data_IF_265628418650
#
_entry.id   IF_265628418650
#
_cell.length_a   1.000
_cell.length_b   1.000
_cell.length_c   1.000
_cell.angle_alpha   90.00
_cell.angle_beta   90.00
_cell.angle_gamma   90.00
#
_symmetry.space_group_name_H-M   'P 1'
#
loop_
_entity.id
_entity.type
_entity.pdbx_description
1 polymer ?
#
# COMPACT_ATOMS: atom_id res chain seq x y z
N UNK A 1 8.64 -3.36 25.87
CA UNK A 1 9.30 -1.47 25.83
C UNK A 1 7.99 -0.47 26.52
N UNK A 2 8.82 0.42 27.03
CA UNK A 2 7.56 1.29 28.20
C UNK A 2 7.09 2.03 27.51
N UNK A 3 5.74 2.68 27.07
CA UNK A 3 4.56 3.44 26.33
C UNK A 3 4.87 4.70 26.94
N UNK A 4 5.10 5.47 26.21
CA UNK A 4 5.37 6.68 25.65
C UNK A 4 4.55 7.51 25.28
N UNK A 5 3.62 8.61 25.96
CA UNK A 5 2.65 9.44 25.40
C UNK A 5 3.73 11.22 25.00
N UNK A 6 2.78 11.45 23.79
CA UNK A 6 3.45 12.64 23.26
C UNK A 6 3.53 13.92 24.06
N UNK A 7 2.58 14.16 25.17
CA UNK A 7 2.97 15.33 25.92
C UNK A 7 3.88 14.97 26.82
N UNK A 8 4.63 13.30 26.87
CA UNK A 8 5.31 13.07 27.77
C UNK A 8 7.13 13.16 27.35
N UNK A 9 6.35 13.01 25.98
CA UNK A 9 8.09 13.14 24.81
C UNK A 9 8.61 14.73 24.87
N UNK A 10 7.31 15.66 24.82
CA UNK A 10 7.49 16.75 24.29
C UNK A 10 8.38 18.02 25.74
N UNK A 11 8.07 17.12 26.78
CA UNK A 11 9.06 17.35 27.73
C UNK A 11 9.94 17.03 27.84
N UNK A 12 11.12 16.13 27.53
CA UNK A 12 12.20 15.92 26.64
C UNK A 12 12.81 16.74 25.41
N UNK A 13 12.88 18.01 26.10
CA UNK A 13 13.37 18.88 25.04
C UNK A 13 14.36 19.14 25.36
N UNK A 14 15.41 19.13 26.27
CA UNK A 14 16.63 19.78 26.74
C UNK A 14 18.19 18.75 26.34
N UNK A 15 18.97 19.80 26.49
CA UNK A 15 20.13 19.07 25.87
C UNK A 15 20.95 17.72 26.64
N UNK A 16 20.80 17.70 27.57
CA UNK A 16 21.33 16.36 28.14
C UNK A 16 20.02 15.86 28.85
N UNK A 17 18.35 15.60 28.27
CA UNK A 17 17.39 14.84 28.27
C UNK A 17 16.46 15.27 26.91
N UNK A 18 17.25 14.60 25.96
CA UNK A 18 16.72 15.17 24.57
C UNK A 18 16.23 13.75 23.91
N UNK A 19 14.48 13.47 24.03
CA UNK A 19 13.92 12.59 23.32
C UNK A 19 13.79 12.92 21.63
N UNK A 20 13.35 11.94 20.79
CA UNK A 20 12.92 11.84 19.59
C UNK A 20 12.17 10.65 19.51
N UNK A 21 11.07 10.58 18.63
CA UNK A 21 10.06 9.91 18.10
C UNK A 21 10.79 9.46 16.53
N UNK A 22 10.84 8.01 16.33
CA UNK A 22 11.68 7.71 14.41
C UNK A 22 10.15 6.85 14.41
N UNK A 23 9.13 6.69 13.46
CA UNK A 23 8.80 5.64 13.53
C UNK A 23 7.87 4.70 14.16
N UNK A 24 7.59 5.60 14.94
CA UNK A 24 6.57 5.24 16.09
C UNK A 24 7.28 4.70 17.47
N UNK A 25 8.78 4.90 17.62
CA UNK A 25 9.80 4.21 18.16
C UNK A 25 10.29 5.59 19.18
N UNK A 26 10.58 5.50 20.36
CA UNK A 26 10.87 6.44 21.20
C UNK A 26 12.86 6.68 21.44
N UNK A 27 13.68 7.02 21.27
CA UNK A 27 14.77 6.96 21.35
C UNK A 27 15.07 8.48 22.45
N UNK A 28 16.15 7.75 23.30
CA UNK A 28 16.73 8.37 24.27
C UNK A 28 18.49 8.70 23.74
N UNK A 29 18.41 9.87 22.78
CA UNK A 29 19.87 10.37 22.56
C UNK A 29 20.81 11.42 23.21
N UNK A 30 20.05 11.87 24.03
CA UNK A 30 20.58 12.65 25.25
C UNK A 30 22.54 12.27 25.29
N UNK A 31 23.10 11.04 25.55
CA UNK A 31 24.12 11.03 25.42
C UNK A 31 24.79 10.56 24.18
N UNK A 32 24.06 10.98 22.83
CA UNK A 32 24.77 10.76 21.58
C UNK A 32 24.89 12.33 21.28
N UNK A 33 24.31 13.45 21.88
CA UNK A 33 24.28 14.91 21.21
C UNK A 33 25.98 15.43 20.49
N UNK A 34 26.79 15.31 21.02
CA UNK A 34 28.12 15.85 20.70
C UNK A 34 28.46 14.33 19.75
N UNK A 35 28.02 13.62 19.74
CA UNK A 35 28.82 12.65 19.17
C UNK A 35 27.94 12.49 17.73
N UNK A 36 26.87 13.19 17.80
CA UNK A 36 26.21 13.16 16.37
C UNK A 36 27.18 13.68 14.90
N UNK A 37 27.53 13.38 14.07
CA UNK A 37 27.97 13.92 12.88
C UNK A 37 27.29 14.93 11.93
N UNK A 38 26.04 15.16 12.23
CA UNK A 38 25.35 16.41 11.68
C UNK A 38 24.86 17.16 12.70
N UNK A 39 26.05 17.09 13.58
CA UNK A 39 25.97 18.52 15.08
C UNK A 39 25.10 18.39 15.91
N UNK A 40 24.77 19.37 17.17
CA UNK A 40 23.59 19.25 18.20
C UNK A 40 22.23 20.02 17.52
N UNK A 41 22.80 20.86 16.69
CA UNK A 41 21.72 21.97 16.35
C UNK A 41 20.45 20.94 15.31
N UNK A 42 20.81 20.29 14.88
CA UNK A 42 19.26 19.61 13.86
C UNK A 42 18.64 18.59 14.95
N UNK A 43 19.13 18.05 16.29
CA UNK A 43 18.65 17.32 17.29
C UNK A 43 17.49 18.14 18.14
N UNK A 44 18.00 19.31 18.39
CA UNK A 44 17.64 20.22 19.20
C UNK A 44 16.11 20.69 18.18
N UNK A 45 15.89 20.90 17.35
CA UNK A 45 15.32 21.34 16.48
C UNK A 45 14.28 20.15 16.14
N UNK A 46 14.04 19.05 16.13
CA UNK A 46 13.15 17.12 16.38
C UNK A 46 13.29 17.38 17.66
N UNK A 47 13.49 17.93 18.76
CA UNK A 47 14.09 16.95 20.33
C UNK A 47 12.35 17.63 20.73
N UNK A 48 11.76 16.49 21.62
CA UNK A 48 10.38 16.31 22.21
C UNK A 48 9.09 16.18 20.73
N UNK A 49 9.87 15.45 19.78
CA UNK A 49 8.35 15.29 18.48
C UNK A 49 9.27 14.65 17.74
N UNK A 50 8.51 13.93 16.61
CA UNK A 50 8.37 13.33 15.61
C UNK A 50 9.46 13.99 14.45
N UNK A 51 10.78 13.06 14.61
CA UNK A 51 11.80 13.18 13.71
C UNK A 51 11.71 12.40 12.54
N UNK A 52 10.81 11.50 12.18
CA UNK A 52 10.84 10.68 11.18
C UNK A 52 10.82 10.98 9.95
N UNK A 53 10.56 12.14 9.44
CA UNK A 53 10.62 12.94 7.73
C UNK A 53 12.34 13.47 8.22
N UNK A 54 12.35 14.41 9.16
CA UNK A 54 14.27 15.08 9.23
C UNK A 54 15.09 13.77 9.27
N UNK A 55 14.58 12.75 9.47
CA UNK A 55 15.89 11.63 9.85
C UNK A 55 15.62 10.29 8.34
N UNK A 56 14.51 10.29 7.72
CA UNK A 56 14.59 9.79 6.73
C UNK A 56 14.80 10.93 5.22
N UNK A 57 14.60 12.23 5.53
CA UNK A 57 15.49 13.21 4.20
C UNK A 57 16.91 13.06 4.36
N UNK A 58 17.51 13.42 5.62
CA UNK A 58 18.89 13.07 5.40
C UNK A 58 19.47 11.98 4.88
N UNK A 59 18.50 10.59 4.64
CA UNK A 59 19.42 9.82 4.40
C UNK A 59 20.20 8.54 5.35
N UNK A 60 20.24 8.55 6.28
CA UNK A 60 21.18 7.83 7.35
C UNK A 60 21.25 6.70 6.78
N UNK A 61 22.81 5.91 6.67
CA UNK A 61 23.21 4.78 6.71
C UNK A 61 22.71 3.45 7.98
N UNK A 62 23.05 2.61 6.67
CA UNK A 62 22.46 1.62 7.88
C UNK A 62 23.12 1.08 9.01
N UNK A 63 24.65 1.33 8.86
CA UNK A 63 25.33 1.25 10.48
C UNK A 63 24.16 2.82 11.52
N UNK A 64 24.00 3.86 11.07
CA UNK A 64 23.08 4.82 11.87
C UNK A 64 21.75 4.13 12.33
N UNK A 65 21.06 3.16 11.81
CA UNK A 65 19.72 2.71 12.24
C UNK A 65 20.07 1.52 13.27
N UNK A 66 21.60 1.04 13.68
CA UNK A 66 21.94 -0.32 14.41
C UNK A 66 22.36 0.63 15.84
N UNK A 67 23.00 2.12 15.50
CA UNK A 67 23.57 2.78 16.66
C UNK A 67 22.22 3.39 17.09
N UNK A 68 21.34 3.87 16.61
CA UNK A 68 19.72 4.52 17.17
C UNK A 68 19.21 2.98 17.90
N UNK A 69 18.85 1.70 16.90
CA UNK A 69 18.78 1.00 17.87
C UNK A 69 19.02 0.50 19.00
N UNK A 70 20.10 0.78 19.80
CA UNK A 70 20.92 0.96 21.16
C UNK A 70 20.46 1.95 22.25
N UNK A 71 19.73 2.95 21.77
CA UNK A 71 19.21 4.03 22.26
C UNK A 71 17.73 4.18 22.30
N UNK A 72 17.26 2.74 22.14
CA UNK A 72 15.49 2.68 22.00
C UNK A 72 15.13 2.24 23.68
N UNK A 73 13.99 3.40 24.04
CA UNK A 73 13.52 3.44 25.66
C UNK A 73 12.19 2.74 25.28
N UNK A 74 11.36 2.97 24.29
CA UNK A 74 10.07 2.41 23.82
C UNK A 74 9.53 3.20 22.74
N UNK A 75 8.25 2.92 22.85
CA UNK A 75 7.20 3.36 21.53
C UNK A 75 5.89 4.29 21.89
N UNK A 76 5.63 5.14 21.03
CA UNK A 76 4.69 6.41 21.24
C UNK A 76 3.42 5.58 21.55
N UNK A 77 2.91 6.46 22.45
CA UNK A 77 1.30 5.85 22.23
C UNK A 77 0.57 6.12 21.14
N UNK A 78 -0.24 4.84 21.03
CA UNK A 78 -1.13 4.99 19.51
C UNK A 78 -0.65 3.99 18.46
N UNK A 79 0.86 3.30 18.93
CA UNK A 79 1.76 3.06 17.67
C UNK A 79 1.83 1.65 18.43
N UNK A 80 0.43 0.81 18.36
CA UNK A 80 0.66 -0.35 18.96
C UNK A 80 2.14 -1.55 19.13
N UNK A 81 2.26 -1.70 20.28
CA UNK A 81 3.35 -2.81 20.08
C UNK A 81 2.02 -3.80 20.29
N UNK A 82 1.64 -4.27 19.11
CA UNK A 82 1.04 -5.42 19.21
C UNK A 82 1.35 -6.64 18.93
N UNK A 83 2.46 -7.20 19.14
CA UNK A 83 2.77 -8.35 19.56
C UNK A 83 1.29 -8.96 20.80
N UNK A 84 0.22 -8.40 20.13
CA UNK A 84 -0.90 -8.91 20.26
C UNK A 84 -1.09 -10.18 19.73
N UNK A 85 -1.22 -11.83 20.14
CA UNK A 85 -1.15 -12.57 19.33
C UNK A 85 -1.91 -11.92 17.83
N UNK A 86 -1.00 -12.84 16.89
CA UNK A 86 -1.98 -12.46 15.75
C UNK A 86 -3.52 -13.64 15.65
N UNK A 87 -4.69 -13.17 16.36
CA UNK A 87 -5.42 -14.16 16.83
C UNK A 87 -5.80 -14.63 15.73
N UNK A 88 -6.12 -15.82 15.21
CA UNK A 88 -6.44 -16.45 14.10
C UNK A 88 -7.67 -16.43 13.54
N UNK A 89 -8.34 -15.89 14.36
CA UNK A 89 -9.83 -15.44 14.28
C UNK A 89 -9.90 -14.47 12.89
N UNK A 90 -9.15 -13.83 12.05
CA UNK A 90 -8.92 -12.98 11.08
C UNK A 90 -9.38 -13.70 9.91
N UNK A 91 -8.72 -15.15 9.88
CA UNK A 91 -8.81 -15.76 8.68
C UNK A 91 -10.13 -16.50 8.32
N UNK A 92 -11.22 -17.09 9.54
CA UNK A 92 -11.85 -17.52 9.39
C UNK A 92 -13.27 -17.05 8.78
N UNK A 93 -13.15 -15.93 9.31
CA UNK A 93 -14.38 -14.93 9.03
C UNK A 93 -14.76 -14.56 7.15
N UNK A 94 -13.22 -14.97 6.60
CA UNK A 94 -13.38 -14.43 5.49
C UNK A 94 -13.60 -16.26 4.73
N UNK A 95 -13.73 -17.30 4.97
CA UNK A 95 -13.74 -18.37 4.25
C UNK A 95 -15.49 -18.85 4.54
N UNK A 96 -16.11 -18.17 5.82
CA UNK A 96 -17.27 -18.25 5.34
C UNK A 96 -18.07 -17.45 4.51
N UNK A 97 -17.55 -16.45 4.38
CA UNK A 97 -18.37 -15.89 3.57
C UNK A 97 -18.04 -16.26 1.90
N UNK A 98 -17.01 -16.99 1.67
CA UNK A 98 -17.03 -17.35 0.01
C UNK A 98 -17.61 -18.78 -0.04
N UNK A 99 -17.92 -19.37 0.87
CA UNK A 99 -18.51 -20.63 0.56
C UNK A 99 -19.94 -20.33 0.44
N UNK A 100 -20.57 -19.15 0.93
CA UNK A 100 -22.08 -18.99 1.10
C UNK A 100 -21.98 -18.70 -0.83
N UNK A 101 -21.33 -17.99 -1.43
CA UNK A 101 -21.51 -17.47 -2.78
C UNK A 101 -21.07 -18.08 -4.06
N UNK A 102 -20.67 -19.91 -3.48
CA UNK A 102 -21.42 -21.00 -4.60
C UNK A 102 -22.13 -21.96 -4.73
N UNK A 103 -23.34 -21.61 -4.06
CA UNK A 103 -24.42 -22.74 -4.01
C UNK A 103 -25.67 -21.51 -4.48
N UNK A 104 -25.61 -21.78 -6.13
CA UNK A 104 -26.49 -21.41 -6.45
C UNK A 104 -26.46 -21.68 -8.38
N UNK A 105 -26.46 -22.53 -8.86
CA UNK A 105 -27.67 -23.02 -9.96
C UNK A 105 -27.26 -24.40 -9.77
N UNK A 106 -27.78 -25.32 -9.90
CA UNK A 106 -28.09 -26.83 -10.48
C UNK A 106 -29.21 -26.73 -11.46
N UNK A 107 -29.28 -26.24 -11.96
CA UNK A 107 -30.90 -26.36 -13.73
C UNK A 107 -30.29 -27.36 -14.53
N UNK A 108 -31.21 -28.21 -14.72
CA UNK A 108 -30.90 -29.50 -15.23
C UNK A 108 -31.43 -29.29 -17.09
N UNK A 109 -30.25 -29.35 -17.51
CA UNK A 109 -30.24 -29.21 -18.99
C UNK A 109 -30.44 -30.75 -19.90
N UNK A 110 -31.50 -30.58 -19.72
CA UNK A 110 -32.04 -31.56 -20.81
C UNK A 110 -33.69 -31.41 -21.22
N UNK A 111 -34.00 -30.06 -22.22
CA UNK A 111 -34.23 -31.14 -23.62
C UNK A 111 -34.07 -29.64 -24.74
N UNK A 112 -33.45 -28.78 -24.14
CA UNK A 112 -33.11 -27.40 -25.42
C UNK A 112 -32.06 -28.39 -26.75
N UNK A 113 -31.54 -29.36 -26.60
CA UNK A 113 -30.79 -29.83 -27.57
C UNK A 113 -31.67 -30.38 -29.04
N UNK A 114 -33.49 -29.97 -29.37
CA UNK A 114 -34.05 -30.38 -29.95
C UNK A 114 -34.62 -29.50 -30.92
N UNK A 115 -34.27 -27.63 -30.62
CA UNK A 115 -34.50 -27.04 -30.98
C UNK A 115 -33.72 -26.41 -32.10
N UNK A 116 -32.63 -27.17 -32.15
CA UNK A 116 -31.71 -25.84 -32.60
C UNK A 116 -30.70 -26.45 -34.02
N UNK A 117 -31.80 -27.69 -34.64
CA UNK A 117 -31.56 -28.02 -35.45
C UNK A 117 -33.08 -27.42 -36.78
N UNK A 118 -33.45 -26.54 -36.68
CA UNK A 118 -34.55 -26.46 -37.59
C UNK A 118 -34.77 -24.48 -37.92
N UNK A 119 -33.69 -23.96 -37.20
CA UNK A 119 -33.38 -22.98 -37.63
C UNK A 119 -32.02 -22.27 -38.47
N UNK A 120 -31.39 -23.42 -38.31
CA UNK A 120 -30.19 -23.08 -39.22
C UNK A 120 -30.28 -23.58 -40.80
N UNK A 121 -31.30 -23.57 -41.12
CA UNK A 121 -32.14 -24.25 -42.50
C UNK A 121 -32.40 -22.71 -43.36
N UNK A 122 -33.06 -21.83 -42.09
CA UNK A 122 -33.20 -20.72 -42.79
C UNK A 122 -32.73 -19.72 -42.98
N UNK A 123 -31.77 -19.41 -41.82
CA UNK A 123 -30.53 -18.06 -41.70
C UNK A 123 -29.39 -18.42 -42.80
N UNK A 124 -29.06 -19.21 -43.93
CA UNK A 124 -27.93 -19.67 -44.36
C UNK A 124 -28.41 -18.90 -46.14
N UNK A 125 -29.61 -18.74 -46.15
CA UNK A 125 -30.11 -18.05 -47.68
C UNK A 125 -29.75 -16.54 -46.94
N UNK A 126 -29.53 -16.12 -46.15
CA UNK A 126 -29.96 -14.43 -46.22
C UNK A 126 -28.69 -14.03 -46.07
N UNK A 127 -27.47 -14.27 -45.85
CA UNK A 127 -26.46 -13.65 -45.53
C UNK A 127 -25.66 -13.30 -46.80
N UNK A 128 -25.87 -14.11 -47.91
CA UNK A 128 -25.05 -13.60 -49.89
C UNK A 128 -25.21 -12.16 -49.84
N UNK A 129 -26.58 -11.01 -49.20
CA UNK A 129 -26.71 -10.17 -50.26
C UNK A 129 -26.53 -8.74 -49.88
N UNK A 130 -25.69 -9.14 -48.45
CA UNK A 130 -25.63 -7.66 -47.74
C UNK A 130 -24.01 -7.48 -46.98
N UNK A 131 -23.46 -6.36 -47.78
CA UNK A 131 -22.43 -6.20 -47.66
C UNK A 131 -20.85 -6.62 -48.11
N UNK A 132 -21.32 -7.05 -49.40
CA UNK A 132 -19.85 -6.03 -50.23
C UNK A 132 -19.58 -5.12 -49.85
N UNK A 133 -18.16 -5.49 -49.35
CA UNK A 133 -17.40 -4.06 -48.92
C UNK A 133 -16.80 -2.91 -50.22
N UNK A 134 -17.31 -1.83 -50.63
CA UNK A 134 -17.07 -1.02 -51.69
C UNK A 134 -15.50 -0.68 -51.57
N UNK A 135 -14.71 -1.17 -51.80
CA UNK A 135 -12.93 -0.02 -52.04
C UNK A 135 -13.42 1.17 -52.37
N UNK A 136 -13.14 2.13 -51.86
CA UNK A 136 -13.47 3.67 -52.42
C UNK A 136 -12.98 4.70 -51.23
N UNK A 137 -11.76 4.73 -50.75
CA UNK A 137 -10.98 6.12 -50.60
C UNK A 137 -9.93 6.12 -50.46
N UNK A 138 -9.00 6.00 -51.90
CA UNK A 138 -8.08 6.44 -52.22
C UNK A 138 -8.05 8.14 -52.69
N UNK A 139 -7.77 8.64 -51.55
CA UNK A 139 -7.37 9.74 -52.28
C UNK A 139 -5.63 10.35 -52.15
N UNK A 140 -5.23 10.54 -52.79
CA UNK A 140 -4.02 10.76 -53.56
C UNK A 140 -3.42 12.33 -52.83
N UNK A 141 -2.43 11.86 -51.56
CA UNK A 141 -1.43 13.19 -51.58
C UNK A 141 -0.91 13.22 -52.81
N UNK A 142 -1.10 14.66 -53.24
CA UNK A 142 0.18 14.98 -54.15
C UNK A 142 0.12 16.53 -54.23
N UNK A 143 1.22 16.99 -53.68
CA UNK A 143 2.43 17.99 -54.08
C UNK A 143 2.06 19.16 -54.45
N UNK A 144 2.09 20.11 -53.81
CA UNK A 144 2.30 21.81 -54.18
C UNK A 144 3.70 21.75 -53.16
N UNK A 145 5.20 22.17 -53.95
CA UNK A 145 6.31 23.11 -53.58
C UNK A 145 7.10 22.35 -52.65
N UNK A 146 7.63 22.13 -53.83
CA UNK A 146 9.06 22.59 -54.34
C UNK A 146 10.08 21.62 -55.39
#
# INVERSE_FOLDING_TARGET
MDVITESELAKHHEVHNLWVSIRGKVYDVSSYVDDHPGGVEVLKDVAGSDGTESFEYVGHSEDAYKTLAKFQIGVLEGETNEAAPISSQAWDVQRAQLQSASLKSKVAGWPVAVTFLLAAGITLEYYKEVWEYPSYFTCKANRTNI
#
